data_IF_734722508792
#
_entry.id   IF_734722508792
#
_cell.length_a   1.000
_cell.length_b   1.000
_cell.length_c   1.000
_cell.angle_alpha   90.00
_cell.angle_beta   90.00
_cell.angle_gamma   90.00
#
_symmetry.space_group_name_H-M   'P 1'
#
loop_
_entity.id
_entity.type
_entity.pdbx_description
1 polymer ?
#
# COMPACT_ATOMS: atom_id res chain seq x y z
N UNK A 1 -9.71 -3.12 -18.65
CA UNK A 1 -9.43 -2.67 -17.50
C UNK A 1 -8.56 -1.35 -17.99
N UNK A 2 -9.50 -0.26 -17.12
CA UNK A 2 -9.22 0.70 -17.92
C UNK A 2 -7.77 1.21 -17.25
N UNK A 3 -7.30 2.37 -17.22
CA UNK A 3 -6.14 2.76 -16.26
C UNK A 3 -6.48 3.45 -15.01
N UNK A 4 -7.49 3.84 -15.00
CA UNK A 4 -7.65 4.40 -13.26
C UNK A 4 -7.84 3.00 -12.70
N UNK A 5 -8.89 1.45 -13.23
CA UNK A 5 -8.47 0.38 -12.18
C UNK A 5 -7.20 -0.21 -11.86
N UNK A 6 -6.20 -0.37 -13.20
CA UNK A 6 -5.00 -1.16 -12.75
C UNK A 6 -4.07 -0.01 -11.97
N UNK A 7 -4.26 0.92 -12.05
CA UNK A 7 -3.57 2.72 -11.20
C UNK A 7 -4.10 2.03 -9.31
N UNK A 8 -5.47 1.70 -9.29
CA UNK A 8 -6.20 1.55 -7.66
C UNK A 8 -5.48 0.23 -7.80
N UNK A 9 -6.13 -0.86 -8.39
CA UNK A 9 -5.50 -2.49 -7.94
C UNK A 9 -4.11 -2.49 -7.79
N UNK A 10 -2.81 -1.50 -8.45
CA UNK A 10 -1.41 -1.33 -8.20
C UNK A 10 -1.41 -0.92 -6.60
N UNK A 11 -2.05 0.03 -6.66
CA UNK A 11 -1.98 0.69 -5.24
C UNK A 11 -2.54 -0.40 -4.03
N UNK A 12 -3.56 -0.92 -4.56
CA UNK A 12 -4.12 -1.50 -3.37
C UNK A 12 -3.20 -3.12 -3.00
N UNK A 13 -2.51 -3.53 -4.42
CA UNK A 13 -1.78 -4.31 -3.94
C UNK A 13 -0.52 -4.14 -3.51
N UNK A 14 0.56 -2.95 -3.79
CA UNK A 14 1.63 -2.43 -2.72
C UNK A 14 0.93 -2.23 -1.63
N UNK A 15 0.32 -1.40 -1.57
CA UNK A 15 -0.42 -1.21 0.19
C UNK A 15 -0.88 -2.52 1.23
N UNK A 16 -1.00 -3.72 0.35
CA UNK A 16 -1.41 -4.94 0.73
C UNK A 16 -0.03 -5.73 0.82
N UNK A 17 1.22 -5.52 0.10
CA UNK A 17 2.40 -5.95 0.33
C UNK A 17 3.24 -5.82 1.39
N UNK A 18 3.23 -4.00 1.53
CA UNK A 18 3.60 -3.52 2.89
C UNK A 18 3.18 -4.18 4.25
N UNK A 19 1.97 -4.17 4.36
CA UNK A 19 1.20 -4.45 5.51
C UNK A 19 1.43 -6.28 5.60
N UNK A 20 1.86 -7.14 4.45
CA UNK A 20 1.96 -8.44 4.94
C UNK A 20 3.45 -8.74 5.28
N UNK A 21 3.78 -7.76 4.44
CA UNK A 21 5.59 -7.73 4.79
C UNK A 21 5.65 -7.42 6.44
N UNK A 22 4.85 -6.00 6.48
CA UNK A 22 4.78 -5.83 8.49
C UNK A 22 4.27 -7.10 9.17
N UNK A 23 3.71 -7.65 9.37
CA UNK A 23 2.95 -8.81 10.13
C UNK A 23 3.88 -10.15 9.99
N UNK A 24 4.62 -10.13 8.71
CA UNK A 24 5.85 -11.11 8.71
C UNK A 24 6.80 -10.63 9.55
N UNK A 25 7.30 -9.77 10.00
CA UNK A 25 8.12 -9.10 11.00
C UNK A 25 7.67 -9.00 12.17
N UNK A 26 7.05 -8.29 12.71
CA UNK A 26 6.22 -8.41 14.06
C UNK A 26 5.87 -9.76 14.58
N UNK A 27 5.71 -11.08 14.17
CA UNK A 27 5.88 -12.52 14.45
C UNK A 27 4.33 -12.40 15.63
N UNK A 28 4.12 -12.07 16.37
CA UNK A 28 3.65 -12.12 17.41
C UNK A 28 2.69 -10.28 17.62
N UNK A 29 1.55 -10.54 16.29
CA UNK A 29 0.81 -8.89 16.64
C UNK A 29 -0.39 -8.68 17.72
N UNK A 30 0.27 -7.35 18.22
CA UNK A 30 -0.70 -6.94 19.44
C UNK A 30 -1.78 -5.47 18.07
N UNK A 31 -2.34 -5.31 18.74
CA UNK A 31 -3.27 -4.06 18.78
C UNK A 31 -2.39 -2.95 17.92
N UNK A 32 -1.46 -2.37 18.52
CA UNK A 32 -0.80 -1.28 18.40
C UNK A 32 0.04 -1.29 16.84
N UNK A 33 0.56 -2.95 17.14
CA UNK A 33 1.43 -3.29 15.53
C UNK A 33 0.89 -3.65 14.18
N UNK A 34 -0.82 -3.90 14.67
CA UNK A 34 -1.52 -4.19 13.55
C UNK A 34 -1.69 -2.51 12.98
N UNK A 35 -2.37 -1.80 13.95
CA UNK A 35 -2.56 -0.08 13.78
C UNK A 35 -1.08 0.53 12.95
N UNK A 36 0.32 0.21 13.16
CA UNK A 36 1.30 0.92 12.47
C UNK A 36 1.33 0.19 11.10
N UNK A 37 1.32 -0.90 11.44
CA UNK A 37 0.82 -1.72 10.14
C UNK A 37 -0.08 -0.82 8.88
N UNK A 38 -1.37 -1.06 9.34
CA UNK A 38 -2.33 -0.42 8.24
C UNK A 38 -2.01 1.40 7.87
N UNK A 39 -1.45 1.68 8.86
CA UNK A 39 -0.99 3.63 8.89
C UNK A 39 0.22 3.41 7.57
N UNK A 40 1.00 2.21 7.68
CA UNK A 40 1.91 1.99 6.36
C UNK A 40 1.34 1.50 5.27
N UNK A 41 0.60 0.85 5.14
CA UNK A 41 0.01 0.28 4.28
C UNK A 41 -0.93 1.44 3.59
N UNK A 42 -1.86 2.02 4.11
CA UNK A 42 -2.48 3.33 3.59
C UNK A 42 -1.45 4.30 3.14
N UNK A 43 -0.53 4.79 3.43
CA UNK A 43 0.87 5.41 3.38
C UNK A 43 1.29 5.47 1.84
N UNK A 44 1.26 3.77 1.68
CA UNK A 44 2.17 3.34 0.88
C UNK A 44 0.82 3.29 -0.72
N UNK A 45 0.17 2.72 -0.15
CA UNK A 45 -1.12 3.00 -1.34
C UNK A 45 -1.47 4.01 -1.78
N UNK A 46 -1.37 5.54 -1.01
CA UNK A 46 -1.61 6.88 -1.14
C UNK A 46 -0.53 6.92 -1.84
N UNK A 47 1.15 6.94 -1.56
CA UNK A 47 1.69 7.48 -2.45
C UNK A 47 2.13 6.73 -3.88
N UNK A 48 1.62 5.57 -3.78
CA UNK A 48 1.97 4.78 -5.26
C UNK A 48 0.91 5.50 -6.38
N UNK A 49 -0.05 5.32 -5.41
CA UNK A 49 -1.32 6.07 -6.33
C UNK A 49 -1.31 7.73 -7.07
N UNK A 50 -0.25 8.02 -6.54
CA UNK A 50 -0.01 9.08 -6.52
C UNK A 50 0.97 9.72 -7.46
N UNK A 51 2.14 8.58 -6.73
CA UNK A 51 3.55 8.31 -7.77
C UNK A 51 3.07 8.18 -9.15
N UNK A 52 1.89 7.01 -9.52
CA UNK A 52 1.43 7.02 -11.08
C UNK A 52 0.61 8.10 -11.66
N UNK A 53 0.42 8.84 -11.02
CA UNK A 53 -0.19 10.17 -11.59
C UNK A 53 1.32 10.53 -12.15
N UNK A 54 2.22 11.16 -11.62
CA UNK A 54 3.20 11.87 -12.26
C UNK A 54 4.10 11.12 -13.50
N UNK A 55 4.33 9.82 -13.69
CA UNK A 55 4.78 9.11 -14.68
C UNK A 55 4.06 8.65 -15.56
N UNK A 56 3.13 9.31 -15.96
CA UNK A 56 2.38 9.53 -17.14
C UNK A 56 2.32 11.24 -17.79
N UNK A 57 2.95 11.84 -17.10
CA UNK A 57 3.30 13.36 -17.48
C UNK A 57 4.04 13.67 -18.25
N UNK A 58 4.99 12.99 -18.92
CA UNK A 58 5.64 12.28 -20.26
C UNK A 58 5.30 12.28 -21.17
#
# INVERSE_FOLDING_TARGET
>A
MNAREVRGLTSAVAGLVVFGFWMSLVGNPHVIETVIGLALSFFTGYKVYNLSYWSRSD
#
